data_IF_729706561087
#
_entry.id   IF_729706561087
#
_cell.length_a   1.000
_cell.length_b   1.000
_cell.length_c   1.000
_cell.angle_alpha   90.00
_cell.angle_beta   90.00
_cell.angle_gamma   90.00
#
_symmetry.space_group_name_H-M   'P 1'
#
loop_
_entity.id
_entity.type
_entity.pdbx_description
1 polymer ?
#
# COMPACT_ATOMS: atom_id res chain seq x y z
N UNK A 1 -8.48 -9.69 6.41
CA UNK A 1 -8.65 -8.72 5.35
C UNK A 1 -8.51 -8.86 4.21
N UNK A 2 -9.39 -8.87 3.30
CA UNK A 2 -9.65 -9.39 2.15
C UNK A 2 -8.84 -8.07 1.14
N UNK A 3 -9.57 -7.19 1.26
CA UNK A 3 -8.73 -5.82 1.47
C UNK A 3 -10.37 -4.56 1.76
N UNK A 4 -9.34 -3.15 1.91
CA UNK A 4 -10.30 -2.19 2.18
C UNK A 4 -10.03 -1.17 1.55
N UNK A 5 -10.83 -0.31 1.43
CA UNK A 5 -11.08 1.06 0.59
C UNK A 5 -11.43 2.43 0.92
N UNK A 6 -10.81 3.57 0.70
CA UNK A 6 -11.20 5.11 1.33
C UNK A 6 -11.06 5.65 0.11
N UNK A 7 -12.10 6.38 -0.53
CA UNK A 7 -11.87 7.56 -1.38
C UNK A 7 -12.31 8.63 -0.63
N UNK A 8 -11.22 9.92 -1.41
CA UNK A 8 -11.34 11.37 -0.90
C UNK A 8 -11.45 11.96 -2.03
N UNK A 9 -12.43 13.40 -1.52
CA UNK A 9 -12.80 13.88 -2.76
C UNK A 9 -12.63 15.25 -2.46
N UNK A 10 -12.33 16.33 -2.78
CA UNK A 10 -11.58 17.83 -2.79
C UNK A 10 -10.84 18.17 -1.92
N UNK A 11 -9.87 16.92 -1.51
CA UNK A 11 -8.85 17.00 -0.49
C UNK A 11 -7.43 17.05 -1.80
N UNK A 12 -7.16 18.39 -1.92
CA UNK A 12 -5.82 18.81 -2.21
C UNK A 12 -4.48 18.33 -1.94
N UNK A 13 -4.44 16.91 -2.74
CA UNK A 13 -3.10 16.55 -2.37
C UNK A 13 -2.11 16.26 -3.12
N UNK A 14 -0.77 15.79 -3.15
CA UNK A 14 0.04 15.40 -3.82
C UNK A 14 0.11 14.04 -3.65
N UNK A 15 -0.43 13.32 -4.52
CA UNK A 15 -0.55 11.41 -4.86
C UNK A 15 0.93 10.96 -4.76
N UNK A 16 1.97 11.61 -5.23
CA UNK A 16 3.80 11.28 -5.12
C UNK A 16 3.70 11.15 -3.98
N UNK A 17 3.85 12.50 -3.41
CA UNK A 17 4.47 12.58 -1.42
C UNK A 17 3.71 11.60 -0.71
N UNK A 18 2.34 11.63 -1.08
CA UNK A 18 1.34 10.90 -0.05
C UNK A 18 1.68 8.82 -0.05
N UNK A 19 2.05 8.81 -1.84
CA UNK A 19 2.58 7.68 -1.58
C UNK A 19 4.17 7.35 -0.99
N UNK A 20 5.32 8.85 -1.25
CA UNK A 20 6.73 8.23 -0.67
C UNK A 20 5.99 8.37 1.19
N UNK A 21 5.35 9.14 1.65
CA UNK A 21 5.03 9.23 3.45
C UNK A 21 4.57 7.79 4.00
N UNK A 22 3.39 6.97 3.00
CA UNK A 22 3.06 5.63 3.32
C UNK A 22 4.27 4.97 3.00
N UNK A 23 5.20 5.01 2.03
CA UNK A 23 6.16 4.08 1.57
C UNK A 23 7.31 4.04 3.53
N UNK A 24 7.58 5.67 3.53
CA UNK A 24 8.37 6.21 4.85
C UNK A 24 7.81 5.46 5.63
N UNK A 25 6.48 5.37 6.37
CA UNK A 25 5.98 4.72 7.66
C UNK A 25 6.14 3.22 7.51
N UNK A 26 6.38 2.83 6.41
CA UNK A 26 6.64 0.80 6.45
C UNK A 26 8.52 0.93 7.12
N UNK A 27 9.15 2.19 5.93
CA UNK A 27 11.01 2.09 6.08
C UNK A 27 10.87 2.18 7.97
N UNK A 28 10.32 2.96 8.68
CA UNK A 28 10.42 2.93 9.91
C UNK A 28 10.35 2.02 10.56
N UNK A 29 9.11 1.11 10.69
CA UNK A 29 8.79 -0.20 11.07
C UNK A 29 9.87 -0.79 10.74
N UNK A 30 10.89 -0.75 9.77
CA UNK A 30 12.08 -1.99 9.36
C UNK A 30 10.83 -2.70 8.20
N UNK A 31 10.42 -2.63 7.48
CA UNK A 31 9.72 -3.40 6.61
C UNK A 31 10.94 -3.50 5.24
N UNK A 32 10.81 -4.35 4.34
CA UNK A 32 11.26 -4.22 3.34
C UNK A 32 9.99 -3.61 2.37
N UNK A 33 9.97 -2.66 1.50
CA UNK A 33 9.31 -1.75 0.57
C UNK A 33 10.09 -1.83 -0.70
N UNK A 34 8.20 -1.83 -1.58
CA UNK A 34 8.78 -1.35 -3.09
C UNK A 34 8.02 -0.10 -3.15
N UNK A 35 8.20 0.73 -3.25
CA UNK A 35 7.26 1.82 -4.91
C UNK A 35 7.45 1.66 -6.05
N UNK A 36 6.19 1.78 -6.64
CA UNK A 36 6.05 2.18 -8.40
C UNK A 36 5.30 3.58 -8.32
N UNK A 37 5.48 4.80 -9.00
CA UNK A 37 5.06 5.67 -9.37
C UNK A 37 4.43 5.63 -10.74
N UNK A 38 3.03 5.68 -10.64
CA UNK A 38 2.01 5.52 -11.85
C UNK A 38 1.82 6.75 -12.33
N UNK A 39 1.45 7.61 -13.63
CA UNK A 39 1.13 8.74 -13.62
C UNK A 39 -0.25 8.97 -13.38
N UNK A 40 -1.31 7.98 -13.09
CA UNK A 40 -2.70 8.34 -12.47
C UNK A 40 -2.32 7.77 -11.08
N UNK A 41 -1.41 7.01 -10.05
CA UNK A 41 -1.21 6.92 -8.72
C UNK A 41 0.34 6.48 -8.37
N UNK A 42 0.15 5.60 -7.20
CA UNK A 42 0.96 4.55 -7.04
C UNK A 42 0.46 3.44 -6.25
N UNK A 43 1.62 2.75 -6.57
CA UNK A 43 1.79 1.01 -6.11
C UNK A 43 2.56 0.83 -5.17
N UNK A 44 2.11 0.43 -3.99
CA UNK A 44 3.21 0.40 -2.55
C UNK A 44 3.37 -1.00 -2.33
N UNK A 45 4.44 -1.99 -2.08
CA UNK A 45 4.34 -3.22 -1.20
C UNK A 45 4.87 -3.08 0.42
N UNK A 46 4.69 -3.42 1.23
CA UNK A 46 5.36 -3.96 2.27
C UNK A 46 5.59 -5.26 2.61
N UNK A 47 6.64 -6.27 3.23
CA UNK A 47 6.64 -7.04 3.49
C UNK A 47 7.51 -7.10 5.02
N UNK A 48 7.61 -7.72 5.85
CA UNK A 48 8.25 -7.68 7.33
C UNK A 48 9.63 -8.34 6.96
N UNK A 49 10.36 -7.81 7.46
CA UNK A 49 12.04 -8.57 7.02
C UNK A 49 12.59 -9.30 7.96
N UNK A 50 13.70 -9.75 8.23
CA UNK A 50 14.25 -10.45 9.40
C UNK A 50 13.41 -11.27 10.05
N UNK A 51 14.06 -11.84 11.42
CA UNK A 51 13.54 -13.00 12.26
C UNK A 51 11.77 -13.12 12.34
N UNK A 52 11.20 -11.97 12.28
CA UNK A 52 9.64 -11.73 12.04
C UNK A 52 9.12 -12.69 10.44
N UNK A 53 10.07 -12.73 9.72
CA UNK A 53 9.64 -13.82 8.28
C UNK A 53 9.22 -14.94 8.65
N UNK A 54 10.22 -15.58 9.83
CA UNK A 54 9.56 -16.94 9.44
C UNK A 54 8.78 -17.39 10.78
N UNK A 55 8.02 -16.67 11.41
CA UNK A 55 6.43 -16.97 12.12
C UNK A 55 5.08 -16.13 11.48
N UNK A 56 5.31 -15.36 10.75
CA UNK A 56 3.56 -14.84 10.02
C UNK A 56 3.39 -14.91 9.27
N UNK A 57 4.05 -14.79 7.72
CA UNK A 57 3.46 -15.14 6.58
C UNK A 57 4.63 -15.13 5.29
N UNK A 58 5.46 -15.89 4.87
CA UNK A 58 6.84 -16.30 4.46
C UNK A 58 6.81 -15.13 3.12
N UNK A 59 5.20 -15.00 2.21
CA UNK A 59 5.60 -14.53 1.06
C UNK A 59 4.50 -13.37 1.26
N UNK A 60 3.96 -13.20 1.93
CA UNK A 60 3.24 -11.92 1.68
C UNK A 60 3.53 -10.44 2.12
N UNK A 61 2.67 -9.64 1.39
CA UNK A 61 3.67 -8.34 1.55
C UNK A 61 1.84 -7.45 1.88
N UNK A 62 1.93 -6.36 2.47
CA UNK A 62 0.85 -5.52 2.29
C UNK A 62 1.38 -4.75 1.04
N UNK A 63 -0.03 -4.66 0.85
CA UNK A 63 0.04 -4.16 -0.88
C UNK A 63 -0.94 -2.81 -0.27
N UNK A 64 -0.60 -1.89 -0.87
CA UNK A 64 -1.18 -0.77 -1.04
C UNK A 64 -1.20 0.27 -2.66
N UNK A 65 -2.82 0.83 -3.01
CA UNK A 65 -2.31 1.14 -4.19
C UNK A 65 -3.45 2.83 -3.66
N UNK A 66 -2.59 3.67 -4.47
CA UNK A 66 -3.43 5.62 -4.55
C UNK A 66 -3.43 5.38 -6.29
N UNK A 67 -4.65 5.92 -5.99
CA UNK A 67 -5.10 5.66 -7.63
C UNK A 67 -5.68 7.01 -7.99
N UNK A 68 -5.81 7.90 -8.78
CA UNK A 68 -6.87 8.84 -9.18
C UNK A 68 -6.29 10.76 -9.44
N UNK A 69 -6.76 11.69 -9.01
CA UNK A 69 -6.39 12.61 -9.29
C UNK A 69 -5.85 13.09 -8.04
N UNK A 70 -4.75 14.80 -8.06
CA UNK A 70 -4.65 15.55 -6.36
C UNK A 70 -6.15 15.92 -5.91
N UNK A 71 -7.27 16.13 -6.76
CA UNK A 71 -8.64 16.19 -5.90
C UNK A 71 -9.48 15.42 -5.69
N UNK A 72 -9.12 14.50 -6.29
CA UNK A 72 -10.28 13.38 -6.55
C UNK A 72 -9.42 11.46 -6.42
N UNK A 73 -9.02 11.33 -5.32
CA UNK A 73 -8.43 9.68 -5.55
C UNK A 73 -8.92 8.72 -4.39
N UNK A 74 -8.22 7.63 -4.60
CA UNK A 74 -8.83 6.33 -4.06
C UNK A 74 -7.74 5.69 -3.13
N UNK A 75 -7.84 5.21 -2.34
CA UNK A 75 -6.39 4.73 -1.06
C UNK A 75 -7.02 2.58 -1.29
N UNK A 76 -6.45 2.11 -1.89
CA UNK A 76 -6.37 0.71 -1.33
C UNK A 76 -6.19 0.10 -0.95
N UNK A 77 -6.18 -0.97 0.49
CA UNK A 77 -5.42 -1.55 1.24
C UNK A 77 -5.46 -2.98 1.06
N UNK A 78 -4.40 -4.20 1.29
CA UNK A 78 -4.59 -5.75 0.99
C UNK A 78 -3.30 -6.37 1.30
N UNK A 79 -3.55 -7.50 1.69
CA UNK A 79 -2.54 -8.69 1.73
C UNK A 79 -2.57 -9.16 -0.08
N UNK A 80 -1.09 -9.59 -0.50
CA UNK A 80 -1.10 -10.25 -1.74
C UNK A 80 0.38 -10.70 -1.27
N UNK A 81 0.82 -11.63 -2.38
CA UNK A 81 1.94 -12.01 -2.45
C UNK A 81 3.15 -10.79 -3.48
N UNK A 82 4.36 -11.03 -2.31
CA UNK A 82 5.78 -10.23 -2.35
C UNK A 82 5.69 -10.58 -4.02
N UNK A 83 5.62 -9.85 -5.32
CA UNK A 83 6.34 -9.61 -6.70
C UNK A 83 7.20 -8.46 -6.59
N UNK A 84 8.20 -8.64 -7.21
CA UNK A 84 9.24 -7.67 -7.46
C UNK A 84 8.35 -7.04 -8.90
N UNK A 85 8.69 -5.59 -8.77
CA UNK A 85 8.00 -4.67 -9.88
C UNK A 85 9.06 -5.17 -11.01
N UNK A 86 8.74 -5.18 -12.46
CA UNK A 86 9.32 -5.84 -13.65
C UNK A 86 9.88 -4.14 -13.79
N UNK A 87 11.38 -4.62 -15.00
CA UNK A 87 12.18 -3.56 -14.74
C UNK A 87 11.77 -3.03 -16.39
N UNK A 88 10.66 -3.55 -16.74
CA UNK A 88 10.53 -2.94 -18.20
C UNK A 88 8.89 -2.14 -17.92
N UNK A 89 9.07 -1.79 -18.37
CA UNK A 89 7.90 -0.17 -18.39
C UNK A 89 6.49 -0.22 -18.75
N UNK A 90 5.99 -1.25 -18.58
CA UNK A 90 4.41 -1.99 -18.78
C UNK A 90 3.96 -2.23 -17.12
N UNK A 91 3.30 -1.20 -16.60
CA UNK A 91 3.04 -1.55 -15.39
C UNK A 91 1.43 -0.91 -15.00
N UNK A 92 0.67 -0.62 -16.36
CA UNK A 92 -0.52 -0.71 -16.13
C UNK A 92 -1.40 -1.88 -15.68
N UNK A 93 -0.79 -3.33 -16.46
CA UNK A 93 -1.84 -4.66 -15.81
C UNK A 93 -1.47 -4.24 -13.61
N UNK A 94 -1.06 -3.76 -13.22
CA UNK A 94 -0.79 -3.65 -11.62
C UNK A 94 -2.01 -3.20 -11.15
N UNK A 95 -2.32 -2.26 -11.45
CA UNK A 95 -4.03 -1.45 -11.35
C UNK A 95 -5.18 -2.32 -11.78
N UNK A 96 -5.03 -3.02 -12.61
CA UNK A 96 -6.38 -4.09 -12.98
C UNK A 96 -6.28 -5.42 -12.63
N UNK A 97 -5.04 -5.91 -12.19
CA UNK A 97 -4.82 -7.49 -11.17
C UNK A 97 -5.90 -6.98 -9.87
N UNK A 98 -7.03 -7.44 -9.62
CA UNK A 98 -7.47 -7.92 -8.70
C UNK A 98 -6.37 -8.03 -7.49
N UNK A 99 -6.31 -7.47 -6.07
CA UNK A 99 -5.94 -7.88 -4.81
C UNK A 99 -5.71 -9.43 -4.65
N UNK A 100 -4.95 -9.97 -5.24
CA UNK A 100 -5.25 -11.54 -5.43
C UNK A 100 -6.20 -12.18 -4.06
N UNK A 101 -7.03 -12.97 -4.46
CA UNK A 101 -8.24 -13.91 -3.33
C UNK A 101 -7.31 -15.13 -2.72
N UNK A 102 -6.73 -14.66 -1.58
CA UNK A 102 -6.70 -14.89 -0.07
C UNK A 102 -6.89 -16.67 0.11
N UNK A 103 -7.08 -17.38 -0.70
CA UNK A 103 -7.62 -18.67 -0.33
C UNK A 103 -5.96 -19.22 0.42
N UNK A 104 -4.90 -18.80 -0.23
CA UNK A 104 -3.44 -19.68 0.49
C UNK A 104 -2.80 -18.65 1.47
N UNK A 105 -2.45 -17.42 2.50
CA UNK A 105 -2.20 -16.65 3.37
C UNK A 105 -2.85 -16.66 4.45
N UNK A 106 -2.38 -17.18 5.64
CA UNK A 106 -3.46 -16.86 6.46
C UNK A 106 -2.99 -15.24 7.07
N UNK A 107 -4.92 -15.18 7.76
CA UNK A 107 -5.05 -13.76 8.17
C UNK A 107 -4.71 -13.60 9.67
N UNK A 108 -3.28 -13.39 9.33
CA UNK A 108 -3.30 -12.93 10.71
C UNK A 108 -3.09 -11.53 11.32
N UNK A 109 -3.48 -11.52 12.28
CA UNK A 109 -3.83 -10.24 13.31
C UNK A 109 -3.00 -8.86 12.73
N UNK A 110 -1.49 -9.42 12.48
CA UNK A 110 -0.64 -8.32 12.13
C UNK A 110 -1.14 -7.37 11.01
N UNK A 111 -2.09 -8.21 9.98
CA UNK A 111 -2.40 -6.76 8.70
C UNK A 111 -3.44 -6.36 9.66
N UNK A 112 -4.62 -6.13 10.08
CA UNK A 112 -5.38 -5.47 10.57
C UNK A 112 -4.99 -5.10 11.49
N UNK A 113 -3.88 -5.03 12.29
CA UNK A 113 -3.19 -3.65 13.07
C UNK A 113 -2.71 -2.56 12.41
N UNK A 114 -1.99 -3.25 11.21
CA UNK A 114 -1.70 -2.26 10.05
C UNK A 114 -1.82 -1.68 8.99
N UNK A 115 -3.61 -2.13 8.82
CA UNK A 115 -4.26 -1.64 8.11
C UNK A 115 -5.16 0.37 9.22
N UNK A 116 -5.27 -0.56 10.39
CA UNK A 116 -5.56 0.23 11.18
C UNK A 116 -4.94 1.62 11.64
N UNK A 117 -3.53 0.76 11.77
CA UNK A 117 -2.28 2.42 12.03
C UNK A 117 -2.22 2.95 10.59
N UNK A 118 -2.05 2.27 9.66
CA UNK A 118 -1.57 3.02 8.28
C UNK A 118 -3.31 4.16 8.00
N UNK A 119 -4.30 3.60 8.28
CA UNK A 119 -5.27 4.81 7.88
C UNK A 119 -5.40 5.93 9.26
N UNK A 120 -5.30 5.91 10.23
CA UNK A 120 -4.72 6.84 11.03
C UNK A 120 -4.19 7.74 10.18
N UNK A 121 -2.53 7.07 9.78
CA UNK A 121 -1.91 7.99 9.09
C UNK A 121 -1.99 8.26 8.54
N UNK A 122 -2.86 8.08 7.22
CA UNK A 122 -3.19 8.63 5.93
C UNK A 122 -4.22 9.42 6.32
N UNK A 123 -4.82 9.47 6.78
CA UNK A 123 -5.53 10.13 7.56
C UNK A 123 -4.71 12.00 7.85
N UNK A 124 -4.39 11.80 9.13
CA UNK A 124 -3.35 13.08 9.22
C UNK A 124 -3.00 13.39 8.08
N UNK A 125 -2.26 12.77 7.15
CA UNK A 125 -1.73 13.08 6.08
C UNK A 125 -2.36 13.81 5.20
N UNK A 126 -3.26 13.47 4.72
CA UNK A 126 -4.57 13.97 3.65
C UNK A 126 -4.74 15.45 4.48
N UNK A 127 -5.54 15.18 5.57
CA UNK A 127 -5.81 16.54 6.42
C UNK A 127 -5.02 17.82 6.75
N UNK A 128 -3.63 17.34 6.88
CA UNK A 128 -2.46 18.13 6.76
C UNK A 128 -1.92 18.95 5.52
N UNK A 129 -2.68 18.15 4.55
CA UNK A 129 -2.45 18.59 3.06
C UNK A 129 -1.32 18.29 2.34
N UNK A 130 -0.80 17.31 2.63
CA UNK A 130 0.58 17.09 1.67
C UNK A 130 0.39 18.02 0.77
N UNK A 131 1.17 18.95 0.40
CA UNK A 131 1.34 18.92 -0.91
C UNK A 131 2.59 18.74 -1.72
#
# INVERSE_FOLDING_TARGET
MKYTMREYIGKSVNISKLADAIEDFFKEENFKTQILHLQRGAFIQARKGGVFRSILAREGAFTITVEGTPLAFRIRMGVSKWNQFPSESSVEPLFSKPMLTYDDIPESLWSYELEHHLWHYVETQVELGIL
#
